data_IF_382492242494
#
_entry.id   IF_382492242494
#
_cell.length_a   1.000
_cell.length_b   1.000
_cell.length_c   1.000
_cell.angle_alpha   90.00
_cell.angle_beta   90.00
_cell.angle_gamma   90.00
#
_symmetry.space_group_name_H-M   'P 1'
#
loop_
_entity.id
_entity.type
_entity.pdbx_description
1 polymer ?
#
# COMPACT_ATOMS: atom_id res chain seq x y z
N UNK A 1 0.05 -25.17 -2.51
CA UNK A 1 -0.65 -23.53 -3.43
C UNK A 1 0.24 -22.92 -1.83
N UNK A 2 1.30 -22.26 -2.12
CA UNK A 2 1.66 -21.10 -1.99
C UNK A 2 1.07 -20.10 -1.62
N UNK A 3 0.14 -19.57 -0.42
CA UNK A 3 -0.02 -18.28 -0.07
C UNK A 3 0.65 -17.45 -0.27
N UNK A 4 0.55 -16.53 -1.73
CA UNK A 4 1.86 -15.39 -1.83
C UNK A 4 1.90 -14.50 -0.64
N UNK A 5 2.90 -14.41 0.14
CA UNK A 5 2.83 -13.61 1.43
C UNK A 5 2.63 -11.94 1.03
N UNK A 6 1.64 -11.64 1.34
CA UNK A 6 1.21 -10.14 0.99
C UNK A 6 1.99 -9.42 1.56
N UNK A 7 2.93 -9.43 1.96
CA UNK A 7 4.30 -8.33 2.45
C UNK A 7 5.14 -8.49 1.13
N UNK A 8 5.68 -9.84 0.97
CA UNK A 8 6.24 -9.97 -0.91
C UNK A 8 5.82 -9.11 -1.81
N UNK A 9 4.47 -9.22 -2.02
CA UNK A 9 3.84 -8.04 -3.10
C UNK A 9 3.31 -7.05 -2.46
N UNK A 10 3.49 -6.13 -1.40
CA UNK A 10 3.58 -5.17 -1.07
C UNK A 10 5.01 -4.37 -1.56
N UNK A 11 6.50 -5.61 -1.20
CA UNK A 11 7.29 -4.61 -1.28
C UNK A 11 7.81 -4.93 -2.89
N UNK A 12 7.55 -6.22 -3.59
CA UNK A 12 7.23 -6.02 -5.21
C UNK A 12 7.15 -4.37 -5.75
N UNK A 13 5.68 -3.99 -5.22
CA UNK A 13 5.17 -2.67 -5.78
C UNK A 13 5.64 -1.78 -5.35
N UNK A 14 5.69 -1.31 -4.03
CA UNK A 14 6.96 -0.81 -3.84
C UNK A 14 8.30 -0.35 -4.58
N UNK A 15 8.95 -1.51 -5.24
CA UNK A 15 9.99 -1.50 -5.41
C UNK A 15 9.77 -1.45 -7.32
N UNK A 16 8.83 -1.29 -8.09
CA UNK A 16 8.27 -0.92 -8.53
C UNK A 16 8.30 0.46 -8.85
N UNK A 17 8.47 1.12 -7.59
CA UNK A 17 7.30 2.68 -8.14
C UNK A 17 8.74 3.36 -6.95
N UNK A 18 9.26 3.09 -6.04
CA UNK A 18 10.35 3.65 -5.20
C UNK A 18 11.86 3.42 -5.90
N UNK A 19 12.40 4.00 -6.18
CA UNK A 19 13.75 4.41 -6.89
C UNK A 19 14.39 3.77 -5.58
N UNK A 20 15.21 2.46 -5.35
CA UNK A 20 16.12 1.96 -4.44
C UNK A 20 16.00 0.88 -3.50
N UNK A 21 14.78 0.32 -3.38
CA UNK A 21 14.05 -0.82 -2.79
C UNK A 21 15.08 -2.24 -2.96
N UNK A 22 15.10 -2.61 -4.33
CA UNK A 22 16.32 -3.29 -4.65
C UNK A 22 17.81 -2.31 -5.64
N UNK A 23 18.41 -3.19 -4.97
CA UNK A 23 19.80 -2.50 -5.71
C UNK A 23 19.72 -2.18 -6.97
N UNK A 24 20.77 -1.23 -7.74
CA UNK A 24 20.52 -0.75 -8.75
C UNK A 24 20.56 -2.06 -10.00
N UNK A 25 19.89 -1.63 -10.46
CA UNK A 25 20.03 -2.97 -11.69
C UNK A 25 19.34 -4.21 -11.16
N UNK A 26 18.88 -4.66 -10.68
CA UNK A 26 18.34 -5.85 -9.79
C UNK A 26 16.68 -5.88 -9.05
N UNK A 27 16.12 -5.36 -10.50
CA UNK A 27 14.38 -4.82 -10.19
C UNK A 27 13.79 -5.90 -9.12
N UNK A 28 13.12 -6.19 -8.64
CA UNK A 28 12.44 -7.34 -7.85
C UNK A 28 13.39 -8.36 -7.24
N UNK A 29 14.86 -8.01 -6.84
CA UNK A 29 15.60 -8.73 -5.68
C UNK A 29 15.39 -7.42 -4.16
N UNK A 30 14.48 -7.84 -4.04
CA UNK A 30 13.91 -7.19 -2.56
C UNK A 30 15.13 -7.97 -1.45
N UNK A 31 15.93 -7.49 -0.86
CA UNK A 31 16.39 -8.03 0.54
C UNK A 31 14.93 -8.42 1.66
N UNK A 32 15.24 -9.59 2.28
CA UNK A 32 14.38 -10.07 3.42
C UNK A 32 14.43 -9.34 4.41
N UNK A 33 15.39 -8.05 4.96
CA UNK A 33 15.01 -7.62 5.39
C UNK A 33 14.35 -6.05 5.13
N UNK A 34 13.51 -5.75 4.55
CA UNK A 34 12.86 -5.05 3.99
C UNK A 34 11.76 -5.40 4.16
N UNK A 35 11.00 -7.00 4.08
CA UNK A 35 10.11 -7.89 4.36
C UNK A 35 9.99 -7.58 6.08
N UNK A 36 11.03 -7.74 6.63
CA UNK A 36 10.66 -8.36 8.18
C UNK A 36 10.56 -6.81 8.63
N UNK A 37 11.11 -5.73 8.18
CA UNK A 37 10.63 -4.05 8.49
C UNK A 37 8.86 -3.92 8.07
N UNK A 38 8.91 -4.10 6.64
CA UNK A 38 7.48 -3.90 6.73
C UNK A 38 6.61 -4.84 7.74
N UNK A 39 7.16 -6.25 7.91
CA UNK A 39 6.24 -6.80 9.10
C UNK A 39 6.35 -6.14 10.50
N UNK A 40 7.27 -4.89 10.69
CA UNK A 40 7.08 -4.34 12.00
C UNK A 40 6.46 -3.02 12.33
N UNK A 41 6.17 -2.58 10.88
CA UNK A 41 5.39 -1.70 10.74
C UNK A 41 3.78 -1.77 10.47
N UNK A 42 3.72 -2.73 9.62
CA UNK A 42 2.29 -2.86 8.84
C UNK A 42 1.43 -3.95 9.57
N UNK A 43 0.12 -3.79 10.40
CA UNK A 43 -0.66 -4.96 10.62
C UNK A 43 -0.84 -5.86 9.67
N UNK A 44 -0.33 -7.33 9.78
CA UNK A 44 -0.84 -8.08 8.78
C UNK A 44 -2.30 -7.76 8.42
N UNK A 45 -3.12 -7.48 8.94
CA UNK A 45 -4.91 -7.39 8.99
C UNK A 45 -5.03 -6.02 7.24
N UNK A 46 -3.94 -5.15 7.36
CA UNK A 46 -3.78 -3.90 6.89
C UNK A 46 -3.03 -4.20 5.46
N UNK A 47 -1.70 -4.85 5.14
CA UNK A 47 -1.46 -5.49 4.09
C UNK A 47 -2.22 -5.64 3.01
N UNK A 48 -3.48 -6.36 3.18
CA UNK A 48 -4.35 -6.90 2.16
C UNK A 48 -5.02 -5.50 1.89
N UNK A 49 -5.33 -4.68 2.12
CA UNK A 49 -5.73 -3.42 1.80
C UNK A 49 -4.99 -2.26 1.17
N UNK A 50 -3.44 -1.94 1.55
CA UNK A 50 -2.71 -1.49 1.24
C UNK A 50 -1.90 -1.86 -0.42
N UNK A 51 -2.10 -2.64 -0.79
CA UNK A 51 -1.61 -3.83 -1.80
C UNK A 51 -2.57 -3.16 -3.33
N UNK A 52 -4.13 -2.82 -2.55
CA UNK A 52 -4.68 -2.30 -3.55
C UNK A 52 -5.00 -1.06 -3.36
N UNK A 53 -4.23 -0.13 -2.83
CA UNK A 53 -3.58 1.49 -3.42
C UNK A 53 -2.95 1.07 -4.30
N UNK A 54 -2.51 2.49 -4.89
CA UNK A 54 -1.47 3.06 -6.08
C UNK A 54 -0.29 3.59 -4.88
N UNK A 55 0.90 3.39 -5.56
CA UNK A 55 2.10 4.06 -5.26
C UNK A 55 2.30 5.44 -5.84
N UNK A 56 2.45 6.53 -4.88
CA UNK A 56 2.60 7.87 -5.72
C UNK A 56 3.30 7.89 -7.04
N UNK A 57 3.51 8.97 -7.75
CA UNK A 57 2.32 9.62 -7.81
C UNK A 57 0.91 9.10 -8.29
N UNK A 58 0.25 8.29 -8.61
CA UNK A 58 -0.44 7.50 -8.89
C UNK A 58 -1.85 7.78 -8.01
N UNK A 59 -2.79 8.11 -7.92
CA UNK A 59 -4.12 8.65 -6.66
C UNK A 59 -5.04 7.92 -7.36
N UNK A 60 -5.38 7.40 -6.41
CA UNK A 60 -7.20 7.08 -6.22
C UNK A 60 -8.40 7.25 -5.41
N UNK A 61 -9.64 7.63 -5.76
CA UNK A 61 -10.91 7.66 -5.41
C UNK A 61 -11.04 7.08 -4.52
N UNK A 62 -11.54 7.61 -2.78
CA UNK A 62 -12.57 6.89 -2.52
C UNK A 62 -13.40 5.45 -2.88
N UNK A 63 -14.19 6.15 -3.57
CA UNK A 63 -14.83 5.05 -4.80
C UNK A 63 -14.45 4.04 -5.56
N UNK A 64 -13.07 4.42 -6.15
CA UNK A 64 -12.24 3.07 -6.98
C UNK A 64 -11.81 2.32 -5.57
N UNK A 65 -11.24 2.91 -4.21
CA UNK A 65 -10.78 2.01 -3.43
C UNK A 65 -11.52 1.01 -2.77
N UNK A 66 -13.15 1.39 -2.55
CA UNK A 66 -14.17 0.54 -1.84
C UNK A 66 -14.36 -0.38 -2.75
N UNK A 67 -14.48 -0.43 -4.50
CA UNK A 67 -14.23 -1.39 -5.11
C UNK A 67 -13.35 -1.93 -5.30
N UNK A 68 -12.74 -2.12 -4.85
CA UNK A 68 -10.90 -2.62 -5.23
C UNK A 68 -11.15 -3.58 -4.10
N UNK A 69 -11.74 -3.35 -3.21
CA UNK A 69 -11.63 -4.18 -1.97
C UNK A 69 -12.85 -4.61 -1.46
N UNK A 70 -13.94 -4.38 -2.55
CA UNK A 70 -15.18 -4.66 -2.48
C UNK A 70 -16.17 -4.34 -1.25
N UNK A 71 -16.06 -3.08 -0.84
CA UNK A 71 -16.98 -2.63 0.81
C UNK A 71 -17.21 -1.50 0.72
N UNK A 72 -18.21 -0.74 1.11
CA UNK A 72 -18.88 0.47 0.94
C UNK A 72 -18.03 1.32 0.82
N UNK A 73 -18.31 3.08 0.67
CA UNK A 73 -17.34 4.13 0.97
C UNK A 73 -17.44 4.30 2.73
N UNK A 74 -17.94 3.94 3.55
CA UNK A 74 -18.07 4.17 4.45
C UNK A 74 -16.72 3.42 5.23
N UNK A 75 -16.56 2.15 5.04
CA UNK A 75 -16.19 1.23 5.77
C UNK A 75 -14.81 1.02 4.67
N UNK A 76 -14.82 1.76 3.67
CA UNK A 76 -13.44 2.10 3.00
C UNK A 76 -12.85 2.88 3.93
N UNK A 77 -13.58 4.41 4.51
CA UNK A 77 -12.62 5.66 4.61
C UNK A 77 -12.22 5.04 5.66
N UNK A 78 -12.78 4.05 6.84
CA UNK A 78 -12.32 3.86 8.29
C UNK A 78 -10.94 2.75 8.01
N UNK A 79 -10.87 2.34 6.73
CA UNK A 79 -9.59 1.71 6.71
C UNK A 79 -8.87 2.43 6.27
N UNK A 80 -8.77 3.49 5.01
CA UNK A 80 -8.08 4.69 4.89
C UNK A 80 -7.46 5.48 6.14
N UNK A 81 -8.65 5.87 7.14
CA UNK A 81 -8.03 6.41 7.71
C UNK A 81 -6.77 5.99 9.11
N UNK A 82 -7.44 4.90 9.55
CA UNK A 82 -6.52 3.95 10.00
C UNK A 82 -4.98 3.98 9.43
N UNK A 83 -5.45 3.42 8.19
CA UNK A 83 -3.59 2.99 7.30
C UNK A 83 -3.05 5.26 7.18
N UNK A 84 -3.67 6.01 7.07
CA UNK A 84 -3.04 7.18 7.50
C UNK A 84 -2.77 7.30 8.80
N UNK A 85 -3.21 7.04 9.80
CA UNK A 85 -2.75 7.05 11.44
C UNK A 85 -1.41 6.66 11.64
N UNK A 86 -1.63 5.26 10.10
CA UNK A 86 -0.27 4.76 10.52
C UNK A 86 0.78 5.21 9.77
N UNK A 87 0.77 6.37 9.25
CA UNK A 87 1.55 6.74 8.09
C UNK A 87 1.57 5.81 7.34
N UNK A 88 1.28 5.18 6.63
CA UNK A 88 1.07 4.38 5.15
C UNK A 88 0.66 4.69 3.95
N UNK A 89 -0.40 5.44 4.12
CA UNK A 89 -1.42 6.61 3.22
C UNK A 89 -1.12 7.39 3.22
N UNK A 90 -0.91 8.60 2.24
CA UNK A 90 -1.15 9.86 1.52
C UNK A 90 -2.63 10.37 1.62
N UNK A 91 -2.95 11.23 1.85
CA UNK A 91 -4.29 11.32 1.39
C UNK A 91 -4.21 13.06 1.22
N UNK A 92 -4.29 13.16 -0.32
CA UNK A 92 -4.44 14.95 -1.03
C UNK A 92 -5.79 15.07 -1.71
N UNK A 93 -6.17 16.55 -1.30
CA UNK A 93 -7.61 17.49 -1.50
C UNK A 93 -8.26 17.47 -0.32
N UNK A 94 -9.05 18.10 -0.14
CA UNK A 94 -10.08 18.98 0.86
C UNK A 94 -11.13 18.18 0.63
N UNK A 95 -12.03 18.63 -0.75
CA UNK A 95 -13.55 18.58 -1.28
C UNK A 95 -13.33 17.24 -1.76
N UNK A 96 -12.64 16.96 -2.85
CA UNK A 96 -12.49 14.95 -3.33
C UNK A 96 -10.92 14.25 -3.27
N UNK A 97 -11.13 14.18 -2.03
CA UNK A 97 -9.77 13.17 -1.69
C UNK A 97 -9.32 11.98 -2.77
N UNK A 98 -8.21 12.02 -2.79
CA UNK A 98 -7.61 11.09 -3.39
C UNK A 98 -6.44 10.54 -2.42
N UNK A 99 -6.46 9.07 -3.28
CA UNK A 99 -5.51 8.15 -1.68
C UNK A 99 -4.22 7.60 -2.84
N UNK A 100 -3.44 7.50 -1.82
CA UNK A 100 -2.11 6.28 -2.65
C UNK A 100 -1.48 5.93 -1.09
N UNK A 101 -0.21 5.13 -1.78
CA UNK A 101 0.54 4.52 -0.40
C UNK A 101 1.56 5.82 -0.26
N UNK A 102 1.89 6.19 1.09
CA UNK A 102 3.37 7.01 1.27
C UNK A 102 4.57 6.53 0.69
N UNK A 103 5.39 7.18 0.16
CA UNK A 103 6.52 7.04 -0.90
C UNK A 103 7.33 7.25 0.93
#
# INVERSE_FOLDING_TARGET
>A
MLSEDLYEILAQKLDASVPRLSPAGQKGKIPKGWIDYLKILIDHEDVKFLIKLSVGPNFLTLKRFARKIKKDEEEALQILERLIDQNCVLKIGSKKPKYAIHQ
#
